data_IF_133770879895
#
_entry.id   IF_133770879895
#
_cell.length_a   1.000
_cell.length_b   1.000
_cell.length_c   1.000
_cell.angle_alpha   90.00
_cell.angle_beta   90.00
_cell.angle_gamma   90.00
#
_symmetry.space_group_name_H-M   'P 1'
#
loop_
_entity.id
_entity.type
_entity.pdbx_description
1 polymer ?
#
# COMPACT_ATOMS: atom_id res chain seq x y z
N UNK A 1 -18.05 -19.50 -18.16
CA UNK A 1 -17.52 -19.23 -19.25
C UNK A 1 -16.40 -17.92 -18.60
N UNK A 2 -15.09 -17.94 -18.27
CA UNK A 2 -14.64 -16.34 -17.72
C UNK A 2 -14.38 -15.67 -19.52
N UNK A 3 -15.03 -14.86 -19.33
CA UNK A 3 -15.11 -13.73 -20.65
C UNK A 3 -13.36 -13.30 -20.72
N UNK A 4 -12.66 -13.72 -21.09
CA UNK A 4 -11.26 -12.47 -21.49
C UNK A 4 -11.87 -11.13 -22.15
N UNK A 5 -10.95 -10.19 -21.12
CA UNK A 5 -11.39 -8.64 -21.44
C UNK A 5 -10.82 -8.45 -22.86
N UNK A 6 -10.99 -7.66 -23.82
CA UNK A 6 -11.39 -7.50 -24.85
C UNK A 6 -9.97 -6.71 -25.34
N UNK A 7 -9.00 -6.59 -24.57
CA UNK A 7 -7.38 -5.81 -24.52
C UNK A 7 -6.97 -6.23 -23.33
N UNK A 8 -5.79 -7.37 -23.27
CA UNK A 8 -5.22 -7.66 -22.10
C UNK A 8 -5.04 -6.93 -21.22
N UNK A 9 -5.49 -6.57 -19.84
CA UNK A 9 -5.49 -5.31 -18.80
C UNK A 9 -4.14 -4.67 -18.64
N UNK A 10 -4.21 -3.63 -19.54
CA UNK A 10 -3.22 -2.41 -19.19
C UNK A 10 -3.13 -2.08 -18.10
N UNK A 11 -1.89 -2.49 -17.29
CA UNK A 11 -1.51 -2.66 -15.71
C UNK A 11 -0.81 -0.64 -15.48
N UNK A 12 -0.64 -0.34 -16.68
CA UNK A 12 0.01 1.22 -16.75
C UNK A 12 -1.81 2.19 -17.23
N UNK A 13 -2.50 1.45 -17.92
CA UNK A 13 -4.09 2.19 -18.50
C UNK A 13 -4.55 2.20 -17.09
N UNK A 14 -4.59 1.07 -16.34
CA UNK A 14 -5.25 0.73 -15.39
C UNK A 14 -4.85 1.69 -13.93
N UNK A 15 -3.40 1.98 -13.76
CA UNK A 15 -3.31 2.54 -12.79
C UNK A 15 -3.32 4.22 -13.09
N UNK A 16 -3.10 4.82 -14.26
CA UNK A 16 -4.08 6.29 -14.86
C UNK A 16 -5.16 6.28 -14.42
N UNK A 17 -6.30 5.23 -14.56
CA UNK A 17 -7.32 5.46 -13.82
C UNK A 17 -7.48 5.91 -12.35
N UNK A 18 -6.51 5.57 -11.56
CA UNK A 18 -6.24 6.73 -10.25
C UNK A 18 -5.29 7.39 -10.23
N UNK A 19 -5.04 8.26 -11.25
CA UNK A 19 -4.17 9.24 -11.65
C UNK A 19 -2.59 8.72 -11.25
N UNK A 20 -2.48 7.31 -10.99
CA UNK A 20 -1.16 6.83 -10.81
C UNK A 20 0.11 6.09 -11.82
N UNK A 21 1.25 6.88 -11.57
CA UNK A 21 2.12 6.86 -12.60
C UNK A 21 3.24 5.50 -12.18
N UNK A 22 3.71 4.53 -12.98
CA UNK A 22 4.95 3.97 -12.79
C UNK A 22 6.29 4.67 -13.30
N UNK A 23 7.69 4.67 -12.68
CA UNK A 23 8.85 5.13 -12.92
C UNK A 23 9.63 3.63 -13.13
N UNK A 24 10.60 3.64 -13.72
CA UNK A 24 11.86 3.17 -13.40
C UNK A 24 12.73 3.05 -12.07
N UNK A 25 12.85 1.94 -11.48
CA UNK A 25 13.50 2.17 -10.36
C UNK A 25 14.64 2.67 -9.86
N UNK A 26 15.28 2.83 -10.93
CA UNK A 26 16.89 3.79 -11.03
C UNK A 26 16.40 5.27 -10.89
N UNK A 27 15.33 5.74 -10.73
CA UNK A 27 14.80 7.05 -10.90
C UNK A 27 13.85 7.32 -9.38
N UNK A 28 14.43 6.18 -8.37
CA UNK A 28 13.68 6.07 -7.14
C UNK A 28 14.24 7.41 -6.17
N UNK A 29 13.62 8.13 -6.18
CA UNK A 29 13.49 9.30 -5.12
C UNK A 29 13.08 8.97 -3.25
N UNK A 30 14.38 9.19 -2.63
CA UNK A 30 13.50 8.83 -1.01
C UNK A 30 12.80 9.53 -0.25
N UNK A 31 12.15 9.62 -0.13
CA UNK A 31 11.13 10.29 1.07
C UNK A 31 12.01 11.19 2.08
N UNK A 32 11.66 12.46 2.26
CA UNK A 32 10.07 13.41 1.47
C UNK A 32 10.18 13.68 0.41
N UNK A 33 11.51 13.68 -0.70
CA UNK A 33 11.29 14.17 -1.82
C UNK A 33 10.78 13.35 -2.81
N UNK A 34 9.81 12.18 -2.58
CA UNK A 34 8.80 11.65 -3.68
C UNK A 34 8.30 12.13 -4.12
N UNK A 35 7.76 12.16 -5.28
CA UNK A 35 6.56 12.85 -5.79
C UNK A 35 5.43 11.97 -5.75
N UNK A 36 4.13 12.71 -5.45
CA UNK A 36 2.36 12.15 -5.42
C UNK A 36 2.56 11.16 -6.10
N UNK A 37 1.83 10.01 -6.19
CA UNK A 37 1.06 9.21 -6.84
C UNK A 37 1.96 8.53 -8.04
N UNK A 38 3.45 8.41 -7.41
CA UNK A 38 3.97 7.32 -8.67
C UNK A 38 4.88 6.45 -7.44
N UNK A 39 4.77 5.23 -8.33
CA UNK A 39 5.16 3.91 -8.18
C UNK A 39 6.43 3.65 -8.87
N UNK A 40 7.92 3.32 -8.22
CA UNK A 40 9.36 2.82 -8.85
C UNK A 40 8.94 1.15 -9.07
N UNK A 41 9.57 0.67 -10.37
CA UNK A 41 9.26 -0.42 -10.43
C UNK A 41 8.77 -1.17 -10.53
N UNK A 42 7.17 -0.99 -9.78
CA UNK A 42 5.67 -1.50 -10.42
C UNK A 42 6.02 -2.95 -10.02
N UNK A 43 6.27 -3.80 -10.16
CA UNK A 43 6.23 -5.51 -9.90
C UNK A 43 5.56 -5.80 -8.52
N UNK A 44 5.45 -5.12 -8.09
CA UNK A 44 4.68 -5.54 -6.61
C UNK A 44 3.38 -5.11 -6.87
N UNK A 45 2.91 -4.16 -6.89
CA UNK A 45 1.41 -3.45 -7.30
C UNK A 45 0.89 -4.79 -8.48
N UNK A 46 2.37 -4.63 -9.52
CA UNK A 46 1.37 -5.42 -10.80
C UNK A 46 1.12 -6.97 -10.46
N UNK A 47 2.11 -7.38 -9.76
CA UNK A 47 1.46 -9.05 -8.90
C UNK A 47 0.41 -9.00 -7.79
N UNK A 48 0.05 -7.86 -7.46
CA UNK A 48 -1.00 -8.04 -6.37
C UNK A 48 -2.49 -7.77 -7.35
N UNK A 49 -1.72 -6.74 -8.46
CA UNK A 49 -3.19 -6.39 -9.34
C UNK A 49 -3.86 -7.90 -9.94
N UNK A 50 -3.05 -8.67 -10.58
CA UNK A 50 -2.89 -9.38 -11.06
C UNK A 50 -3.50 -10.68 -10.39
N UNK A 51 -3.60 -10.77 -9.09
CA UNK A 51 -4.15 -12.05 -8.35
C UNK A 51 -5.38 -11.23 -7.73
N UNK A 52 -5.77 -10.00 -7.59
CA UNK A 52 -6.76 -9.35 -7.22
C UNK A 52 -7.13 -7.85 -7.39
N UNK A 53 -7.24 -7.39 -8.52
CA UNK A 53 -7.31 -6.05 -9.21
C UNK A 53 -8.23 -4.99 -8.33
N UNK A 54 -9.41 -6.05 -7.72
CA UNK A 54 -10.35 -4.95 -6.64
C UNK A 54 -9.65 -4.26 -5.26
N UNK A 55 -9.16 -5.14 -4.93
CA UNK A 55 -8.18 -5.07 -3.45
C UNK A 55 -7.22 -4.14 -3.95
N UNK A 56 -6.58 -4.70 -5.32
CA UNK A 56 -5.38 -3.61 -5.48
C UNK A 56 -5.96 -2.47 -5.54
N UNK A 57 -7.19 -1.87 -5.88
CA UNK A 57 -7.95 -0.20 -6.42
C UNK A 57 -8.14 0.18 -5.05
N UNK A 58 -8.38 -0.81 -4.28
CA UNK A 58 -8.82 -0.30 -2.23
C UNK A 58 -6.87 0.28 -1.91
N UNK A 59 -6.36 -0.54 -1.82
CA UNK A 59 -4.47 -0.43 -1.38
C UNK A 59 -4.14 1.24 -2.37
N UNK A 60 -4.71 1.53 -3.75
CA UNK A 60 -4.19 2.73 -3.88
C UNK A 60 -4.84 3.95 -3.44
N UNK A 61 -6.15 3.69 -3.15
CA UNK A 61 -7.14 4.70 -2.65
C UNK A 61 -6.89 4.80 -0.98
N UNK A 62 -6.26 4.22 -0.24
CA UNK A 62 -5.98 4.13 0.91
C UNK A 62 -4.86 4.77 1.01
N UNK A 63 -3.53 4.42 0.24
CA UNK A 63 -2.50 5.28 0.20
C UNK A 63 -2.79 6.25 -0.41
N UNK A 64 -3.47 6.60 -1.18
CA UNK A 64 -3.83 8.24 -1.71
C UNK A 64 -4.67 9.39 -0.44
N UNK A 65 -5.22 8.35 -0.09
CA UNK A 65 -6.19 8.65 1.27
C UNK A 65 -5.27 9.26 2.29
N UNK A 66 -4.33 8.84 2.70
CA UNK A 66 -3.25 9.16 3.78
C UNK A 66 -2.25 10.04 3.40
N UNK A 67 -1.27 9.27 2.41
CA UNK A 67 -0.20 10.59 1.67
C UNK A 67 -0.09 9.67 0.45
N UNK A 68 -0.57 10.53 -0.47
CA UNK A 68 0.17 9.99 -2.19
C UNK A 68 1.37 9.77 -2.18
N UNK A 69 2.55 10.35 -1.27
CA UNK A 69 3.81 9.83 -1.49
C UNK A 69 4.14 8.57 -1.13
N UNK A 70 3.29 7.56 -0.59
CA UNK A 70 3.96 6.84 -0.20
C UNK A 70 3.41 5.41 -0.77
N UNK A 71 3.94 5.13 -1.89
CA UNK A 71 3.49 4.11 -3.10
C UNK A 71 4.94 3.59 -3.00
N UNK A 72 5.80 3.05 -2.15
CA UNK A 72 6.93 2.14 -2.33
C UNK A 72 6.05 0.50 -1.89
N UNK A 73 7.20 -0.62 -2.46
CA UNK A 73 6.48 -1.70 -2.58
C UNK A 73 6.66 -2.00 -0.76
N UNK A 74 7.06 -1.27 0.46
CA UNK A 74 6.91 -2.02 1.66
C UNK A 74 5.45 -1.57 2.23
N UNK A 75 4.99 -0.17 1.65
CA UNK A 75 3.84 0.22 2.00
C UNK A 75 2.76 -0.71 1.15
N UNK A 76 2.75 -0.39 -0.04
CA UNK A 76 1.89 -1.43 -0.79
C UNK A 76 1.52 -2.67 0.10
N UNK A 77 2.64 -3.34 0.04
CA UNK A 77 2.47 -4.63 0.55
C UNK A 77 1.79 -4.69 2.18
N UNK A 78 2.38 -4.00 3.06
CA UNK A 78 1.45 -3.99 3.90
C UNK A 78 0.23 -3.58 4.08
N UNK A 79 -0.11 -2.31 3.00
CA UNK A 79 -1.44 -2.11 2.64
C UNK A 79 -2.64 -3.48 2.37
N UNK A 80 -1.91 -4.03 1.47
CA UNK A 80 -2.44 -5.31 1.11
C UNK A 80 -2.81 -6.60 1.75
N UNK A 81 -1.89 -6.30 2.53
CA UNK A 81 -1.71 -7.58 3.97
C UNK A 81 -3.30 -7.34 5.24
N UNK A 82 -3.00 -6.10 5.53
CA UNK A 82 -4.00 -5.69 6.25
C UNK A 82 -5.16 -5.27 6.18
N UNK A 83 -5.36 -4.76 4.76
CA UNK A 83 -6.91 -5.08 4.16
C UNK A 83 -7.04 -6.74 4.06
N UNK A 84 -6.60 -7.87 3.42
CA UNK A 84 -6.57 -8.90 3.45
C UNK A 84 -7.25 -9.72 4.34
N UNK A 85 -6.53 -9.11 5.98
CA UNK A 85 -6.42 -9.56 7.32
C UNK A 85 -8.25 -8.96 8.16
N UNK A 86 -7.96 -7.58 7.73
CA UNK A 86 -8.93 -6.89 8.30
C UNK A 86 -10.24 -6.35 7.97
N UNK A 87 -10.19 -6.44 6.47
CA UNK A 87 -11.08 -5.76 5.39
C UNK A 87 -11.45 -6.50 4.59
N UNK A 88 -11.53 -8.18 4.83
CA UNK A 88 -11.97 -9.07 3.65
C UNK A 88 -13.10 -8.74 2.99
N UNK A 89 -13.92 -8.98 3.75
CA UNK A 89 -15.47 -8.81 3.86
C UNK A 89 -16.17 -7.46 4.21
N UNK A 90 -15.72 -6.19 4.55
CA UNK A 90 -15.88 -5.37 4.69
C UNK A 90 -16.45 -4.07 3.23
N UNK A 91 -16.98 -3.39 3.39
CA UNK A 91 -17.24 -2.01 2.29
C UNK A 91 -15.73 -1.48 2.14
N UNK A 92 -15.27 -1.36 0.81
CA UNK A 92 -14.40 -0.35 0.07
C UNK A 92 -14.12 0.54 1.08
N UNK A 93 -15.12 1.38 1.73
CA UNK A 93 -15.23 2.96 1.52
C UNK A 93 -14.88 3.02 3.35
N UNK A 94 -14.98 1.78 3.88
CA UNK A 94 -14.71 2.09 5.27
C UNK A 94 -13.14 1.79 5.44
N UNK A 95 -12.49 0.80 5.08
CA UNK A 95 -10.84 0.99 4.91
C UNK A 95 -10.54 2.22 4.07
N UNK A 96 -10.75 2.82 2.98
CA UNK A 96 -10.60 4.31 2.57
C UNK A 96 -10.64 5.15 4.07
N UNK A 97 -11.62 5.00 4.07
CA UNK A 97 -11.65 5.98 5.86
C UNK A 97 -11.03 5.97 7.00
N UNK A 98 -10.93 4.76 7.20
CA UNK A 98 -9.56 4.55 8.11
C UNK A 98 -8.43 4.77 8.17
N UNK A 99 -7.95 4.78 6.98
CA UNK A 99 -6.89 5.37 6.32
C UNK A 99 -6.30 6.80 6.19
N UNK A 100 -7.63 7.48 5.63
CA UNK A 100 -7.71 8.87 6.12
C UNK A 100 -7.51 9.79 7.24
N UNK A 101 -7.52 8.47 8.47
CA UNK A 101 -7.37 9.12 9.69
C UNK A 101 -5.46 8.92 10.11
N UNK A 102 -4.74 8.19 9.46
CA UNK A 102 -3.67 8.32 10.08
C UNK A 102 -2.73 8.37 8.68
N UNK A 103 -1.63 9.12 9.52
CA UNK A 103 -0.46 9.54 8.88
C UNK A 103 0.59 8.16 8.43
N UNK A 104 0.38 7.46 7.44
CA UNK A 104 1.25 6.15 6.74
C UNK A 104 2.61 6.83 6.35
N UNK A 105 2.86 7.73 5.79
CA UNK A 105 4.04 8.58 6.54
C UNK A 105 4.93 8.48 7.65
N UNK A 106 4.39 9.04 8.58
CA UNK A 106 4.85 8.93 9.72
C UNK A 106 5.30 7.28 10.18
N UNK A 107 4.21 6.50 10.15
CA UNK A 107 4.31 4.87 10.38
C UNK A 107 5.27 4.41 9.42
N UNK A 108 5.44 4.77 8.01
CA UNK A 108 6.28 4.16 7.37
C UNK A 108 7.59 4.66 7.75
N UNK A 109 7.94 5.90 8.24
CA UNK A 109 9.22 6.44 9.05
C UNK A 109 9.68 5.55 10.46
N UNK A 110 8.56 4.86 11.01
CA UNK A 110 8.46 4.86 11.98
C UNK A 110 8.86 3.17 11.95
N UNK A 111 8.21 2.88 10.97
CA UNK A 111 8.27 1.07 10.95
C UNK A 111 9.86 1.02 10.61
N UNK A 112 10.58 1.28 9.51
CA UNK A 112 11.89 1.73 9.16
C UNK A 112 12.97 1.86 10.59
N UNK A 113 12.56 2.50 11.62
CA UNK A 113 13.52 2.61 12.65
C UNK A 113 13.21 1.69 13.43
N UNK A 114 11.77 0.84 13.20
CA UNK A 114 11.93 -0.41 14.44
C UNK A 114 12.75 -1.73 13.60
N UNK A 115 12.96 -1.75 12.37
CA UNK A 115 12.85 -2.66 11.46
C UNK A 115 14.64 -2.81 11.30
N UNK A 116 15.40 -1.60 11.30
CA UNK A 116 16.64 -1.73 11.31
C UNK A 116 17.42 -1.00 12.46
N UNK A 117 17.92 -1.44 13.59
CA UNK A 117 18.96 -0.56 14.28
C UNK A 117 20.37 -0.25 14.33
N UNK A 118 20.99 0.51 14.79
CA UNK A 118 22.60 0.71 14.18
C UNK A 118 23.32 -0.83 14.48
N UNK A 119 22.53 -1.74 15.12
CA UNK A 119 23.77 -3.09 15.32
C UNK A 119 23.12 -4.07 14.19
N UNK A 120 22.05 -4.01 13.29
CA UNK A 120 21.31 -4.96 12.46
C UNK A 120 19.86 -4.84 12.45
N UNK A 121 19.44 -5.92 11.86
CA UNK A 121 17.90 -6.00 11.53
C UNK A 121 16.97 -6.91 12.33
N UNK A 122 15.92 -6.26 13.05
CA UNK A 122 15.34 -7.04 13.50
C UNK A 122 14.06 -7.56 13.01
N UNK A 123 13.97 -7.08 12.42
CA UNK A 123 12.52 -8.20 10.88
C UNK A 123 12.11 -7.97 9.60
N UNK A 124 11.35 -7.70 9.01
CA UNK A 124 10.69 -6.80 7.81
C UNK A 124 10.13 -5.68 8.10
N UNK A 125 10.25 -4.76 7.09
CA UNK A 125 10.05 -3.67 7.31
C UNK A 125 8.00 -3.96 7.04
N UNK A 126 8.00 -4.37 5.97
CA UNK A 126 6.23 -4.65 5.77
C UNK A 126 5.57 -4.75 6.25
N UNK A 127 6.00 -5.71 7.46
CA UNK A 127 5.42 -6.75 8.62
C UNK A 127 5.49 -5.17 9.86
N UNK A 128 5.97 -4.55 10.05
CA UNK A 128 5.95 -3.52 10.85
C UNK A 128 5.23 -2.29 10.80
N UNK A 129 5.06 -2.02 9.33
CA UNK A 129 4.28 -1.15 8.62
C UNK A 129 2.93 -1.57 9.45
N UNK A 130 2.83 -3.08 8.56
CA UNK A 130 1.37 -4.04 9.05
C UNK A 130 0.69 -3.52 10.45
N UNK A 131 1.35 -3.89 11.48
CA UNK A 131 1.38 -3.97 12.69
C UNK A 131 0.97 -2.42 13.16
N UNK A 132 1.81 -1.13 13.01
CA UNK A 132 1.58 -0.09 12.85
C UNK A 132 0.51 0.41 12.36
N UNK A 133 0.48 0.00 11.35
CA UNK A 133 -1.22 0.36 10.68
C UNK A 133 -2.68 -0.19 11.21
N UNK A 134 -2.66 -2.12 11.57
CA UNK A 134 -2.94 -2.58 12.78
C UNK A 134 -3.43 -1.59 13.77
N UNK A 135 -2.57 -1.43 14.62
CA UNK A 135 -2.17 -0.49 16.50
C UNK A 135 -3.54 0.80 15.82
N UNK A 136 -3.30 1.95 14.47
CA UNK A 136 -3.56 2.63 14.51
C UNK A 136 -5.07 2.65 14.11
N UNK A 137 -5.67 2.06 13.05
CA UNK A 137 -6.90 1.47 12.75
C UNK A 137 -7.95 0.47 13.78
N UNK A 138 -7.10 -0.29 14.31
CA UNK A 138 -8.15 -1.37 15.00
C UNK A 138 -8.30 -0.90 16.45
N UNK A 139 -9.76 -0.41 17.18
CA UNK A 139 -9.75 -0.12 18.27
C UNK A 139 -9.26 -1.01 18.92
N UNK A 140 -8.69 -0.74 20.55
CA UNK A 140 -8.34 -0.69 21.87
C UNK A 140 -9.26 -2.51 21.96
N UNK A 141 -10.68 -2.37 22.12
CA UNK A 141 -11.80 -3.18 22.55
C UNK A 141 -12.17 -4.35 21.69
N UNK A 142 -11.65 -4.50 20.09
CA UNK A 142 -11.57 -5.39 18.85
C UNK A 142 -10.64 -6.27 19.06
N UNK A 143 -9.70 -5.96 19.96
CA UNK A 143 -8.11 -6.99 19.55
C UNK A 143 -8.07 -8.01 20.52
N UNK A 144 -9.44 -8.71 20.98
CA UNK A 144 -9.76 -9.60 22.14
C UNK A 144 -9.73 -10.98 21.58
#
# INVERSE_FOLDING_TARGET
>A
MPTRSANGNNFHRWLEGFGVRVRPFSEGRPFPSRPTNIIYGGRTMKRLWSNDAERASVVIRCIQRSDARCFDDYTILAVWHFLGAHFAHSVHTDAIEAFGRIDIAKITKRAHRLAKGRYGRMGKVAEKIGSLIADAIIPEDEAA
#
